data_IF_068743221212
#
_entry.id   IF_068743221212
#
_cell.length_a   1.000
_cell.length_b   1.000
_cell.length_c   1.000
_cell.angle_alpha   90.00
_cell.angle_beta   90.00
_cell.angle_gamma   90.00
#
_symmetry.space_group_name_H-M   'P 1'
#
loop_
_entity.id
_entity.type
_entity.pdbx_description
1 polymer ?
#
# COMPACT_ATOMS: atom_id res chain seq x y z
N UNK A 1 31.75 -8.77 -7.45
CA UNK A 1 30.23 -8.21 -7.17
C UNK A 1 29.14 -9.52 -6.70
N UNK A 2 29.19 -9.42 -5.74
CA UNK A 2 28.34 -10.40 -4.95
C UNK A 2 26.89 -10.65 -5.92
N UNK A 3 26.79 -11.59 -6.43
CA UNK A 3 25.42 -12.13 -7.52
C UNK A 3 24.01 -11.93 -6.35
N UNK A 4 23.35 -10.68 -6.07
CA UNK A 4 22.19 -11.12 -5.02
C UNK A 4 21.43 -12.35 -5.93
N UNK A 5 20.95 -13.39 -5.30
CA UNK A 5 19.79 -14.00 -5.70
C UNK A 5 18.35 -13.69 -5.08
N UNK A 6 18.14 -13.14 -6.02
CA UNK A 6 16.73 -12.13 -5.84
C UNK A 6 15.90 -13.21 -6.72
N UNK A 7 14.86 -13.87 -5.51
CA UNK A 7 13.71 -14.37 -5.72
C UNK A 7 12.47 -13.70 -6.50
N UNK A 8 12.38 -13.39 -7.53
CA UNK A 8 11.21 -12.23 -7.95
C UNK A 8 9.64 -12.75 -8.13
N UNK A 9 9.26 -13.51 -8.09
CA UNK A 9 8.41 -14.92 -8.04
C UNK A 9 8.35 -14.62 -6.60
N UNK A 10 8.88 -15.09 -5.61
CA UNK A 10 8.44 -14.27 -4.18
C UNK A 10 8.20 -12.98 -3.86
N UNK A 11 9.03 -12.39 -4.51
CA UNK A 11 8.85 -10.64 -4.57
C UNK A 11 7.35 -10.49 -5.26
N UNK A 12 7.36 -11.04 -5.96
CA UNK A 12 5.68 -10.35 -6.82
C UNK A 12 4.65 -11.25 -5.47
N UNK A 13 4.19 -11.80 -5.16
CA UNK A 13 3.71 -12.67 -4.62
C UNK A 13 3.51 -12.02 -2.79
N UNK A 14 4.22 -11.71 -2.58
CA UNK A 14 4.50 -10.59 -1.09
C UNK A 14 4.13 -9.40 -1.66
N UNK A 15 4.26 -9.00 -2.66
CA UNK A 15 3.76 -7.40 -3.14
C UNK A 15 2.41 -7.60 -3.38
N UNK A 16 1.79 -8.73 -4.07
CA UNK A 16 0.24 -9.10 -4.20
C UNK A 16 -0.04 -9.19 -2.67
N UNK A 17 -0.12 -9.77 -1.79
CA UNK A 17 -0.12 -10.42 -0.50
C UNK A 17 -0.66 -9.08 0.14
N UNK A 18 0.44 -7.68 0.17
CA UNK A 18 0.80 -6.81 0.92
C UNK A 18 -0.66 -5.61 0.22
N UNK A 19 -0.17 -5.61 -1.23
CA UNK A 19 -1.90 -5.23 -1.77
C UNK A 19 -3.18 -5.75 -1.52
N UNK A 20 -3.29 -6.80 -1.39
CA UNK A 20 -4.70 -7.55 -1.03
C UNK A 20 -4.84 -7.07 0.74
N UNK A 21 -4.04 -6.85 1.37
CA UNK A 21 -4.10 -6.53 2.71
C UNK A 21 -4.58 -4.97 3.27
N UNK A 22 -3.84 -4.20 2.27
CA UNK A 22 -3.97 -2.97 2.07
C UNK A 22 -5.66 -2.80 1.96
N UNK A 23 -5.35 -2.87 0.64
CA UNK A 23 -7.20 -3.14 0.10
C UNK A 23 -8.06 -3.57 1.12
N UNK A 24 -7.81 -4.65 1.85
CA UNK A 24 -9.05 -5.28 2.91
C UNK A 24 -9.42 -4.19 4.01
N UNK A 25 -7.80 -3.47 4.59
CA UNK A 25 -7.85 -2.55 5.47
C UNK A 25 -8.26 -1.63 5.33
N UNK A 26 -8.21 -0.90 3.87
CA UNK A 26 -8.75 0.17 3.61
C UNK A 26 -10.60 0.07 2.99
N UNK A 27 -11.07 -0.74 3.09
CA UNK A 27 -12.23 -0.89 3.11
C UNK A 27 -12.77 -1.44 4.58
N UNK A 28 -11.97 -2.33 5.07
CA UNK A 28 -12.42 -2.59 6.01
C UNK A 28 -13.04 -1.27 6.92
N UNK A 29 -12.05 -0.08 7.30
CA UNK A 29 -12.51 1.71 7.75
C UNK A 29 -13.32 1.85 7.32
N UNK A 30 -13.79 1.91 6.12
CA UNK A 30 -14.64 3.00 5.41
C UNK A 30 -16.00 3.04 6.08
N UNK A 31 -16.61 2.45 6.87
CA UNK A 31 -18.16 2.49 7.41
C UNK A 31 -17.80 2.92 8.34
N UNK A 32 -16.10 2.66 9.19
CA UNK A 32 -15.85 3.33 10.77
C UNK A 32 -15.76 5.01 10.35
N UNK A 33 -14.83 5.33 9.60
CA UNK A 33 -14.42 6.87 8.64
C UNK A 33 -16.02 7.65 8.15
N UNK A 34 -16.48 6.78 7.61
CA UNK A 34 -18.05 7.07 6.76
C UNK A 34 -19.38 7.59 7.63
N UNK A 35 -19.02 6.72 8.78
CA UNK A 35 -19.95 7.30 10.05
C UNK A 35 -20.35 8.44 10.61
N UNK A 36 -21.17 9.23 10.20
CA UNK A 36 -21.85 10.53 10.51
C UNK A 36 -21.52 11.19 11.79
N UNK A 37 -21.57 10.30 13.06
CA UNK A 37 -20.88 10.43 14.66
C UNK A 37 -19.22 10.80 14.13
N UNK A 38 -18.41 9.53 13.45
CA UNK A 38 -16.97 10.08 13.36
C UNK A 38 -17.05 11.21 12.07
N UNK A 39 -17.62 11.49 11.24
CA UNK A 39 -17.31 12.41 10.18
C UNK A 39 -17.51 14.17 11.09
N UNK A 40 -19.09 13.84 11.79
CA UNK A 40 -19.33 15.40 12.67
C UNK A 40 -17.75 15.69 13.67
N UNK A 41 -17.05 14.85 13.90
CA UNK A 41 -16.50 14.99 15.25
C UNK A 41 -14.50 15.27 14.47
N UNK A 42 -14.53 14.78 13.76
CA UNK A 42 -13.39 14.24 12.98
C UNK A 42 -12.91 14.85 11.44
N UNK A 43 -14.07 15.08 10.65
CA UNK A 43 -13.86 15.35 9.78
C UNK A 43 -12.74 16.58 9.32
N UNK A 44 -11.95 17.04 8.89
CA UNK A 44 -11.31 17.83 8.37
C UNK A 44 -9.57 17.75 9.46
N UNK A 45 -9.54 17.00 10.84
CA UNK A 45 -8.36 17.11 11.40
C UNK A 45 -7.51 16.07 11.25
N UNK A 46 -7.52 15.57 10.20
CA UNK A 46 -6.37 14.18 10.02
C UNK A 46 -5.86 13.26 10.53
N UNK A 47 -7.19 12.39 11.78
CA UNK A 47 -7.41 12.17 12.12
C UNK A 47 -7.55 10.27 11.37
N UNK A 48 -7.90 10.00 10.22
CA UNK A 48 -7.97 9.05 9.26
C UNK A 48 -6.69 8.38 9.45
N UNK A 49 -5.42 8.77 9.09
CA UNK A 49 -4.66 8.29 8.96
C UNK A 49 -3.66 7.94 10.49
N UNK A 50 -3.66 8.40 11.65
CA UNK A 50 -2.93 7.73 12.40
C UNK A 50 -4.14 6.81 13.07
N UNK A 51 -5.47 6.82 12.86
CA UNK A 51 -6.31 5.90 13.64
C UNK A 51 -5.86 4.65 12.92
N UNK A 52 -6.07 4.42 11.58
CA UNK A 52 -5.75 3.39 10.28
C UNK A 52 -4.10 2.50 10.91
N UNK A 53 -3.19 3.59 10.67
CA UNK A 53 -1.42 3.26 11.19
C UNK A 53 -1.70 2.38 12.76
N UNK A 54 -2.54 3.01 13.67
CA UNK A 54 -2.53 2.23 14.84
C UNK A 54 -3.13 0.88 15.24
N UNK A 55 -4.53 1.23 14.27
CA UNK A 55 -5.18 -0.35 13.78
C UNK A 55 -4.67 -1.42 13.23
N UNK A 56 -3.51 -1.09 12.21
CA UNK A 56 -2.62 -1.71 10.95
C UNK A 56 -1.78 -2.44 12.36
N UNK A 57 -0.78 -1.59 12.80
CA UNK A 57 0.00 -2.31 13.89
C UNK A 57 -0.53 -2.99 15.08
N UNK A 58 -1.51 -2.75 15.46
CA UNK A 58 -2.25 -3.76 16.42
C UNK A 58 -2.40 -5.02 15.73
N UNK A 59 -2.97 -4.51 14.99
CA UNK A 59 -3.62 -6.07 14.24
C UNK A 59 -2.53 -6.67 13.62
N UNK A 60 -1.65 -6.52 13.13
CA UNK A 60 0.06 -6.68 12.60
C UNK A 60 0.40 -7.50 14.12
N UNK A 61 0.95 -7.14 15.34
CA UNK A 61 1.51 -7.28 15.83
C UNK A 61 0.46 -8.48 16.58
N UNK A 62 -1.12 -8.34 16.82
CA UNK A 62 -1.44 -9.71 17.62
C UNK A 62 -1.33 -11.08 16.70
N UNK A 63 -0.99 -10.86 14.92
CA UNK A 63 -0.91 -12.41 14.10
C UNK A 63 0.53 -12.22 14.32
N UNK A 64 1.76 -11.58 14.76
CA UNK A 64 3.31 -11.52 14.45
C UNK A 64 3.17 -11.48 12.97
N UNK A 65 2.63 -10.47 12.18
CA UNK A 65 2.93 -10.35 10.96
C UNK A 65 4.14 -9.24 10.44
N UNK A 66 5.02 -9.76 9.45
CA UNK A 66 6.17 -9.17 9.29
C UNK A 66 6.46 -9.29 7.74
N UNK A 67 5.55 -8.30 6.77
CA UNK A 67 5.77 -8.93 5.52
C UNK A 67 7.26 -7.28 4.96
N UNK A 68 7.52 -6.79 5.64
CA UNK A 68 9.07 -6.56 5.55
C UNK A 68 9.79 -7.88 5.37
N UNK A 69 10.19 -8.19 7.07
CA UNK A 69 10.99 -9.07 6.92
C UNK A 69 10.66 -10.09 5.62
N UNK A 70 9.83 -10.64 5.39
CA UNK A 70 9.79 -11.63 3.99
C UNK A 70 9.99 -10.95 2.73
N UNK A 71 10.40 -9.50 2.56
CA UNK A 71 11.00 -8.78 1.36
C UNK A 71 12.31 -9.17 1.39
N UNK A 72 12.78 -8.96 2.75
CA UNK A 72 14.51 -8.90 3.36
C UNK A 72 14.77 -10.10 3.07
N UNK A 73 14.10 -11.32 3.24
CA UNK A 73 14.38 -12.81 3.32
C UNK A 73 14.03 -13.38 1.97
N UNK A 74 13.82 -12.60 0.88
CA UNK A 74 13.67 -12.44 -0.53
C UNK A 74 15.18 -12.28 -1.22
N UNK A 75 15.51 -11.04 -0.76
CA UNK A 75 17.27 -10.49 -1.10
C UNK A 75 17.93 -11.65 -0.51
N UNK A 76 17.98 -12.36 0.84
CA UNK A 76 19.19 -13.50 1.32
C UNK A 76 19.50 -14.06 0.43
N UNK A 77 21.05 -14.93 0.23
CA UNK A 77 21.81 -15.89 0.21
C UNK A 77 20.88 -17.41 0.04
N UNK A 78 20.71 -17.95 -0.56
CA UNK A 78 19.91 -19.33 -0.38
C UNK A 78 20.90 -20.09 1.06
N UNK A 79 20.12 -20.90 1.52
CA UNK A 79 20.65 -21.33 3.12
C UNK A 79 20.78 -20.10 4.02
N UNK A 80 20.50 -19.24 4.09
CA UNK A 80 20.69 -17.90 5.18
C UNK A 80 19.89 -18.24 5.93
N UNK A 81 20.07 -18.24 7.09
CA UNK A 81 18.62 -17.82 8.44
C UNK A 81 17.66 -16.74 8.09
N UNK A 82 16.69 -16.75 7.96
CA UNK A 82 15.73 -16.00 8.14
C UNK A 82 15.74 -15.13 9.12
N UNK A 83 15.76 -14.10 8.61
CA UNK A 83 15.45 -12.91 9.84
C UNK A 83 14.56 -13.28 10.37
N UNK A 84 14.89 -12.61 11.79
CA UNK A 84 14.00 -12.59 12.85
C UNK A 84 12.82 -11.70 12.54
N UNK A 85 11.34 -11.86 12.55
CA UNK A 85 10.64 -10.38 12.78
C UNK A 85 11.13 -9.41 13.92
N UNK A 86 10.59 -8.20 13.45
CA UNK A 86 10.96 -6.89 14.38
C UNK A 86 10.05 -6.27 14.41
N UNK A 87 10.15 -5.44 15.52
CA UNK A 87 9.22 -4.43 16.14
C UNK A 87 8.69 -3.50 14.77
N UNK A 88 10.48 -3.18 13.98
CA UNK A 88 10.47 -1.95 13.11
C UNK A 88 10.27 -2.36 12.18
N UNK A 89 10.34 -3.64 11.81
CA UNK A 89 9.59 -4.92 10.22
C UNK A 89 8.07 -4.43 10.54
N UNK A 90 7.88 -4.43 11.75
CA UNK A 90 6.19 -4.62 11.64
C UNK A 90 5.63 -3.19 11.67
N UNK A 91 6.49 -1.87 11.83
CA UNK A 91 5.64 -0.69 11.54
C UNK A 91 6.11 -0.27 10.84
N UNK A 92 7.27 -0.71 9.65
CA UNK A 92 7.31 -0.30 7.92
C UNK A 92 5.94 -1.56 7.40
N UNK A 93 5.73 -2.37 7.99
CA UNK A 93 4.55 -3.09 7.27
C UNK A 93 2.88 -2.37 7.33
N UNK A 94 3.42 -1.70 8.82
CA UNK A 94 2.01 -1.42 9.00
C UNK A 94 1.63 0.18 8.64
N UNK A 95 2.97 0.85 8.19
CA UNK A 95 2.61 2.10 7.74
C UNK A 95 2.11 1.88 5.52
N UNK A 96 2.91 0.32 5.32
CA UNK A 96 2.17 0.23 4.21
C UNK A 96 0.82 0.06 4.04
N UNK A 97 0.70 -0.74 4.68
CA UNK A 97 -0.97 -0.87 4.93
C UNK A 97 -1.57 0.00 4.83
N UNK A 98 -1.45 0.97 5.74
CA UNK A 98 -2.13 2.18 6.28
C UNK A 98 -1.94 3.29 5.40
N UNK A 99 -1.25 3.15 4.65
CA UNK A 99 -0.86 4.14 3.09
C UNK A 99 -1.91 3.63 2.23
N UNK A 100 -2.69 2.38 2.06
CA UNK A 100 -3.69 2.06 1.47
C UNK A 100 -3.43 1.86 -0.05
N UNK A 101 -4.13 1.01 -0.78
CA UNK A 101 -3.55 0.87 -2.70
C UNK A 101 -2.92 1.55 -2.98
N UNK A 102 -2.56 2.82 -3.02
CA UNK A 102 -2.02 4.35 -3.21
C UNK A 102 -0.55 3.87 -2.80
N UNK A 103 -0.60 3.76 -1.54
CA UNK A 103 1.42 3.50 -1.20
C UNK A 103 2.15 2.70 -2.08
N UNK A 104 1.06 0.89 -2.22
CA UNK A 104 1.73 -0.14 -2.90
C UNK A 104 1.88 0.12 -4.55
N UNK A 105 0.56 0.80 -5.04
CA UNK A 105 1.16 1.16 -6.34
C UNK A 105 1.69 1.88 -6.52
N UNK A 106 2.48 3.06 -5.81
CA UNK A 106 3.55 3.51 -5.50
C UNK A 106 4.90 2.64 -5.74
N UNK A 107 4.84 1.83 -5.14
CA UNK A 107 5.81 0.69 -5.68
C UNK A 107 5.61 -0.01 -6.48
N UNK A 108 5.04 -0.49 -6.94
CA UNK A 108 4.58 -1.15 -8.23
C UNK A 108 5.21 -0.04 -9.67
N UNK A 109 4.97 0.84 -9.53
CA UNK A 109 5.57 2.05 -9.98
C UNK A 109 6.83 2.55 -10.33
N UNK A 110 7.61 2.37 -9.36
CA UNK A 110 8.67 2.51 -8.86
C UNK A 110 9.83 0.97 -9.47
N UNK A 111 9.25 0.32 -9.37
CA UNK A 111 9.99 -1.07 -9.90
C UNK A 111 10.11 -1.25 -11.38
N UNK A 112 9.19 -0.29 -12.13
CA UNK A 112 9.02 -0.78 -13.18
C UNK A 112 7.44 -1.37 -14.12
N UNK A 113 7.26 -1.70 -13.04
CA UNK A 113 6.11 -2.79 -13.56
C UNK A 113 4.94 -1.72 -14.06
N UNK A 114 5.00 -0.58 -14.07
CA UNK A 114 4.06 0.26 -14.64
C UNK A 114 4.93 1.84 -14.97
N UNK A 115 4.70 2.32 -15.76
CA UNK A 115 5.38 3.84 -16.07
C UNK A 115 4.36 4.52 -15.63
N UNK A 116 4.79 5.55 -14.49
CA UNK A 116 4.36 6.63 -13.80
C UNK A 116 3.97 7.57 -14.48
N UNK A 117 4.83 7.94 -15.93
CA UNK A 117 4.65 8.99 -17.10
C UNK A 117 3.38 8.66 -17.89
N UNK A 118 2.86 7.10 -18.02
CA UNK A 118 1.60 7.15 -18.54
C UNK A 118 0.15 7.33 -17.97
N UNK A 119 0.59 7.23 -16.43
CA UNK A 119 -0.66 7.30 -15.59
C UNK A 119 -0.74 8.83 -15.43
N UNK A 120 0.06 9.68 -15.32
CA UNK A 120 0.13 11.02 -15.63
C UNK A 120 -0.19 11.79 -16.72
N UNK A 121 -0.13 11.30 -17.86
CA UNK A 121 -0.23 11.29 -19.39
C UNK A 121 -1.62 11.03 -19.37
N UNK A 122 -2.21 9.85 -19.05
CA UNK A 122 -3.87 9.61 -19.58
C UNK A 122 -4.45 10.05 -18.31
N UNK A 123 -4.25 11.13 -16.66
CA UNK A 123 -5.52 11.46 -16.58
C UNK A 123 -4.98 12.94 -16.92
N UNK A 124 -3.83 13.35 -17.76
CA UNK A 124 -4.22 14.75 -18.29
C UNK A 124 -4.79 14.60 -19.62
N UNK A 125 -4.64 13.41 -20.47
CA UNK A 125 -5.67 13.22 -21.81
C UNK A 125 -7.12 13.23 -21.39
N UNK A 126 -7.36 12.74 -19.99
CA UNK A 126 -8.68 12.21 -20.05
C UNK A 126 -9.61 13.69 -19.43
N UNK A 127 -8.64 14.77 -18.46
CA UNK A 127 -8.96 16.09 -18.17
C UNK A 127 -8.98 17.09 -19.40
N UNK A 128 -8.14 16.66 -20.02
CA UNK A 128 -7.95 17.32 -21.56
C UNK A 128 -9.81 17.17 -22.55
N UNK A 129 -9.77 15.87 -22.76
CA UNK A 129 -11.00 15.43 -23.17
C UNK A 129 -12.01 15.38 -22.49
N UNK A 130 -12.23 15.39 -21.30
CA UNK A 130 -13.22 16.43 -20.48
C UNK A 130 -13.54 17.92 -20.29
N UNK A 131 -12.57 18.19 -20.88
CA UNK A 131 -12.45 20.03 -21.08
C UNK A 131 -13.14 19.96 -22.37
N UNK A 132 -13.07 19.32 -23.52
CA UNK A 132 -13.53 19.23 -24.77
C UNK A 132 -14.49 18.71 -24.93
N UNK A 133 -15.76 17.65 -24.29
CA UNK A 133 -16.42 17.11 -24.59
C UNK A 133 -17.57 18.76 -24.90
N UNK A 134 -17.80 18.54 -25.78
CA UNK A 134 -19.15 19.73 -25.98
C UNK A 134 -20.26 19.48 -25.04
N UNK A 135 -20.94 20.38 -24.58
CA UNK A 135 -21.89 20.66 -23.97
C UNK A 135 -23.11 19.65 -24.87
N UNK A 136 -23.33 18.94 -24.19
CA UNK A 136 -24.80 18.06 -24.66
C UNK A 136 -26.06 19.43 -24.28
N UNK A 137 -26.02 19.79 -25.84
CA UNK A 137 -27.61 20.59 -26.13
C UNK A 137 -28.29 19.50 -25.77
N UNK A 138 -28.95 19.13 -24.89
CA UNK A 138 -30.30 19.33 -24.67
C UNK A 138 -31.32 19.83 -24.05
#
# INVERSE_FOLDING_TARGET
MTGLNVNWEQIGDILVLLFVISVVFETALTPIFNWRVFARHFEGKGVKTPITVLLALALLWGYDIDIFKHVIDAFAEEGAVPSSSTFVGRIITALLVAGGSGAIFIIFSKIGLRNPQQLAEKARKERENAKQAPERDD
#
